data_IF_616883793876
#
_entry.id   IF_616883793876
#
_cell.length_a   1.000
_cell.length_b   1.000
_cell.length_c   1.000
_cell.angle_alpha   90.00
_cell.angle_beta   90.00
_cell.angle_gamma   90.00
#
_symmetry.space_group_name_H-M   'P 1'
#
loop_
_entity.id
_entity.type
_entity.pdbx_description
1 polymer ?
#
# COMPACT_ATOMS: atom_id res chain seq x y z
N UNK A 1 -8.69 30.13 -12.92
CA UNK A 1 -9.69 28.95 -13.86
C UNK A 1 -9.84 27.79 -12.48
N UNK A 2 -11.23 28.08 -12.35
CA UNK A 2 -11.70 26.90 -11.14
C UNK A 2 -11.74 25.76 -11.70
N UNK A 3 -11.02 24.75 -10.44
CA UNK A 3 -10.43 23.10 -10.84
C UNK A 3 -11.96 22.62 -10.80
N UNK A 4 -12.19 22.01 -12.02
CA UNK A 4 -13.70 21.59 -12.44
C UNK A 4 -13.64 20.22 -11.94
N UNK A 5 -14.27 20.23 -10.74
CA UNK A 5 -15.12 19.51 -9.79
C UNK A 5 -15.81 18.11 -10.75
N UNK A 6 -14.58 17.07 -10.76
CA UNK A 6 -15.51 16.20 -10.83
C UNK A 6 -15.52 14.97 -10.35
N UNK A 7 -17.21 14.60 -10.13
CA UNK A 7 -17.53 13.35 -9.20
C UNK A 7 -17.07 12.08 -9.95
N UNK A 8 -16.73 11.39 -8.98
CA UNK A 8 -16.31 10.09 -9.21
C UNK A 8 -17.28 8.80 -9.20
N UNK A 9 -17.56 8.13 -10.23
CA UNK A 9 -18.87 6.98 -10.07
C UNK A 9 -17.93 6.40 -8.93
N UNK A 10 -18.50 5.71 -8.11
CA UNK A 10 -18.13 5.02 -6.96
C UNK A 10 -18.90 3.96 -7.12
N UNK A 11 -18.25 2.34 -6.95
CA UNK A 11 -18.22 0.98 -7.77
C UNK A 11 -18.29 0.46 -6.17
N UNK A 12 -18.56 -0.67 -5.93
CA UNK A 12 -18.44 -1.35 -4.48
C UNK A 12 -18.66 -2.92 -5.11
N UNK A 13 -19.23 -3.53 -5.78
CA UNK A 13 -19.46 -4.80 -6.36
C UNK A 13 -18.33 -4.80 -7.57
N UNK A 14 -17.49 -6.19 -7.06
CA UNK A 14 -16.32 -6.55 -7.91
C UNK A 14 -16.96 -7.13 -9.14
N UNK A 15 -18.29 -7.51 -9.84
CA UNK A 15 -18.85 -7.66 -10.61
C UNK A 15 -19.06 -6.67 -11.73
N UNK A 16 -19.48 -5.67 -11.00
CA UNK A 16 -19.70 -4.06 -11.81
C UNK A 16 -18.04 -3.78 -11.98
N UNK A 17 -17.05 -3.37 -11.27
CA UNK A 17 -15.58 -2.85 -11.23
C UNK A 17 -15.18 -3.51 -13.19
N UNK A 18 -15.23 -4.98 -12.51
CA UNK A 18 -14.98 -5.89 -13.81
C UNK A 18 -15.84 -5.20 -15.52
N UNK A 19 -17.06 -5.32 -15.10
CA UNK A 19 -17.98 -5.04 -16.21
C UNK A 19 -17.15 -3.09 -17.08
N UNK A 20 -17.35 -2.41 -15.91
CA UNK A 20 -17.04 -1.51 -16.11
C UNK A 20 -15.73 -1.26 -17.04
N UNK A 21 -14.51 -1.45 -16.21
CA UNK A 21 -12.97 -1.98 -16.84
C UNK A 21 -13.09 -2.56 -18.49
N UNK A 22 -13.44 -3.75 -18.78
CA UNK A 22 -13.68 -4.43 -19.72
C UNK A 22 -14.55 -3.62 -20.89
N UNK A 23 -15.39 -2.81 -20.30
CA UNK A 23 -16.38 -2.00 -21.43
C UNK A 23 -15.28 -0.52 -21.81
N UNK A 24 -14.36 0.11 -21.14
CA UNK A 24 -13.82 1.03 -21.28
C UNK A 24 -12.67 0.43 -21.52
N UNK A 25 -12.20 -0.92 -21.66
CA UNK A 25 -11.08 -1.19 -22.26
C UNK A 25 -11.62 -1.85 -24.25
N UNK A 26 -12.27 -2.42 -23.78
CA UNK A 26 -13.03 -2.58 -25.53
C UNK A 26 -13.19 -0.94 -26.16
N UNK A 27 -13.25 0.26 -25.49
CA UNK A 27 -13.30 1.32 -26.49
C UNK A 27 -11.84 1.97 -26.40
N UNK A 28 -10.92 1.00 -26.64
CA UNK A 28 -9.30 1.21 -26.29
C UNK A 28 -9.07 2.58 -24.95
N UNK A 29 -9.65 2.92 -24.31
CA UNK A 29 -9.29 3.37 -22.82
C UNK A 29 -8.41 2.63 -22.00
N UNK A 30 -6.82 3.02 -22.16
CA UNK A 30 -6.55 3.08 -21.13
C UNK A 30 -6.69 3.08 -19.39
N UNK A 31 -6.12 2.25 -18.54
CA UNK A 31 -7.12 2.06 -17.37
C UNK A 31 -5.55 2.56 -16.36
N UNK A 32 -5.54 3.89 -15.53
CA UNK A 32 -4.85 3.65 -14.06
C UNK A 32 -4.96 3.68 -12.63
N UNK A 33 -4.49 2.65 -11.74
CA UNK A 33 -4.74 2.69 -10.62
C UNK A 33 -3.78 2.76 -9.77
N UNK A 34 -4.61 3.64 -8.82
CA UNK A 34 -3.93 3.52 -7.60
C UNK A 34 -4.59 3.10 -6.74
N UNK A 35 -3.88 2.18 -5.41
CA UNK A 35 -4.71 1.47 -4.75
C UNK A 35 -3.92 2.22 -3.30
N UNK A 36 -4.77 2.39 -2.62
CA UNK A 36 -5.36 2.73 -1.09
C UNK A 36 -5.83 2.35 -0.13
N UNK A 37 -5.76 2.22 1.11
CA UNK A 37 -6.57 2.40 1.97
C UNK A 37 -7.33 3.52 2.63
N UNK A 38 -7.46 4.28 1.89
CA UNK A 38 -7.92 5.53 2.13
C UNK A 38 -7.43 6.38 3.37
N UNK A 39 -8.33 7.41 4.01
CA UNK A 39 -7.89 8.72 4.69
C UNK A 39 -6.69 9.20 4.06
N UNK A 40 -6.81 10.04 2.86
CA UNK A 40 -6.13 10.71 1.75
C UNK A 40 -5.42 11.85 2.32
N UNK A 41 -4.67 11.97 1.99
CA UNK A 41 -2.98 13.07 1.67
C UNK A 41 -2.95 13.73 0.57
N UNK A 42 -2.46 15.12 0.76
CA UNK A 42 -1.77 14.98 -0.78
C UNK A 42 -0.40 14.28 -0.97
N UNK A 43 0.39 13.17 -0.09
CA UNK A 43 1.16 12.55 -1.08
C UNK A 43 0.19 10.97 -1.69
N UNK A 44 -1.13 10.64 -1.74
CA UNK A 44 -2.31 10.23 -2.43
C UNK A 44 -2.34 10.74 -3.82
N UNK A 45 -2.79 11.80 -3.77
CA UNK A 45 -3.08 12.79 -4.94
C UNK A 45 -2.35 13.28 -5.67
N UNK A 46 -0.98 13.28 -5.17
CA UNK A 46 0.24 13.06 -6.30
C UNK A 46 -0.05 11.62 -6.99
N UNK A 47 -0.05 10.56 -6.58
CA UNK A 47 0.17 9.20 -7.00
C UNK A 47 -0.97 9.15 -8.49
N UNK A 48 -2.46 9.77 -7.87
CA UNK A 48 -3.83 9.75 -8.91
C UNK A 48 -3.27 11.00 -9.73
N UNK A 49 -1.86 11.92 -9.35
CA UNK A 49 -2.16 12.58 -10.54
C UNK A 49 -1.40 12.12 -11.60
N UNK A 50 -0.01 11.27 -11.10
CA UNK A 50 0.89 10.25 -11.98
C UNK A 50 0.32 9.19 -12.78
N UNK A 51 -0.83 8.82 -12.32
CA UNK A 51 -1.97 7.72 -13.37
C UNK A 51 -2.58 8.88 -14.40
N UNK A 52 -3.31 9.78 -14.34
CA UNK A 52 -3.69 10.83 -15.10
C UNK A 52 -2.93 11.39 -16.28
N UNK A 53 -1.41 11.75 -16.37
CA UNK A 53 -0.32 11.74 -16.89
C UNK A 53 -0.47 10.15 -18.16
N UNK A 54 -0.85 9.00 -17.50
CA UNK A 54 0.07 8.01 -17.92
C UNK A 54 -1.27 6.85 -18.43
N UNK A 55 -2.46 7.67 -18.18
CA UNK A 55 -3.91 6.21 -18.85
C UNK A 55 -4.84 7.60 -19.20
N UNK A 56 -6.20 7.01 -20.14
CA UNK A 56 -7.19 7.66 -20.01
C UNK A 56 -8.03 8.21 -19.06
N UNK A 57 -8.23 6.84 -18.21
CA UNK A 57 -9.32 6.88 -17.41
C UNK A 57 -8.00 6.24 -15.78
N UNK A 58 -8.74 6.93 -14.74
CA UNK A 58 -8.55 6.64 -13.52
C UNK A 58 -9.12 6.27 -12.69
N UNK A 59 -8.33 4.93 -11.40
CA UNK A 59 -9.26 4.23 -10.80
C UNK A 59 -8.77 4.25 -9.37
N UNK A 60 -9.34 4.88 -8.56
CA UNK A 60 -8.54 4.73 -6.90
C UNK A 60 -9.44 3.57 -5.86
N UNK A 61 -8.70 2.96 -5.84
CA UNK A 61 -9.12 1.81 -4.74
C UNK A 61 -8.95 2.70 -3.08
N UNK A 62 -10.12 2.33 -2.89
CA UNK A 62 -10.04 2.36 -1.09
C UNK A 62 -10.59 0.99 -0.54
N UNK A 63 -9.75 0.50 0.17
CA UNK A 63 -10.07 -0.58 0.89
C UNK A 63 -8.91 -0.83 2.09
N UNK A 64 -9.27 -0.84 3.46
CA UNK A 64 -8.75 -1.24 4.36
C UNK A 64 -8.62 -2.49 4.06
N UNK A 65 -7.33 -3.24 4.01
CA UNK A 65 -7.17 -4.73 3.83
C UNK A 65 -7.19 -5.50 5.07
N UNK A 66 -8.09 -6.49 5.95
CA UNK A 66 -7.47 -6.85 6.86
C UNK A 66 -6.35 -8.52 6.84
N UNK A 67 -5.87 -8.85 6.14
CA UNK A 67 -5.19 -9.76 5.61
C UNK A 67 -3.69 -9.46 5.71
N UNK A 68 -3.43 -8.06 5.67
CA UNK A 68 -2.27 -7.57 5.89
C UNK A 68 -2.25 -7.07 7.25
N UNK A 69 -2.96 -7.11 8.36
CA UNK A 69 -2.67 -6.34 9.72
C UNK A 69 -2.82 -8.20 10.58
N UNK A 70 -1.91 -8.18 11.51
CA UNK A 70 -2.20 -8.82 12.80
C UNK A 70 -2.97 -8.84 13.51
N UNK A 71 -3.36 -9.22 14.77
CA UNK A 71 -4.81 -9.24 15.84
C UNK A 71 -4.08 -8.19 16.95
N UNK A 72 -2.76 -8.28 16.72
CA UNK A 72 -1.85 -6.78 17.49
C UNK A 72 -2.27 -5.51 16.51
N UNK A 73 -2.33 -5.30 15.64
CA UNK A 73 -1.69 -4.06 15.05
C UNK A 73 -2.99 -2.91 15.00
N UNK A 74 -3.07 -2.33 13.98
CA UNK A 74 -4.06 -1.18 14.52
C UNK A 74 -5.45 -1.35 13.44
N UNK A 75 -5.40 -2.42 12.98
CA UNK A 75 -6.97 -2.60 12.09
C UNK A 75 -7.96 -1.98 12.32
N UNK A 76 -8.73 -1.94 13.94
CA UNK A 76 -9.75 -1.29 14.70
C UNK A 76 -9.51 0.05 14.62
N UNK A 77 -8.37 0.45 14.58
CA UNK A 77 -8.18 2.47 15.20
C UNK A 77 -7.74 2.56 13.93
N UNK A 78 -7.84 1.90 12.18
CA UNK A 78 -7.20 2.60 11.47
C UNK A 78 -7.87 3.90 10.93
N UNK A 79 -7.70 5.03 10.64
CA UNK A 79 -7.99 6.03 10.34
C UNK A 79 -9.18 6.06 9.22
N UNK A 80 -10.32 6.09 9.25
CA UNK A 80 -11.23 6.63 7.84
C UNK A 80 -12.24 8.03 7.59
N UNK A 81 -12.32 8.50 6.95
CA UNK A 81 -13.06 9.65 6.43
C UNK A 81 -13.06 9.08 4.38
N UNK A 82 -14.28 8.28 4.63
CA UNK A 82 -14.72 8.28 3.00
C UNK A 82 -15.24 9.31 2.64
N UNK A 83 -15.95 10.43 3.25
CA UNK A 83 -16.27 12.00 2.59
C UNK A 83 -15.68 12.24 2.28
N UNK A 84 -14.40 12.77 3.57
CA UNK A 84 -13.21 13.51 3.31
C UNK A 84 -12.48 12.73 2.16
N UNK A 85 -12.38 11.66 2.06
CA UNK A 85 -11.62 11.24 0.86
C UNK A 85 -11.95 11.47 -0.60
N UNK A 86 -13.21 10.97 -0.99
CA UNK A 86 -13.87 11.75 -2.20
C UNK A 86 -14.12 13.06 -2.63
N UNK A 87 -14.29 14.10 -1.31
CA UNK A 87 -13.80 15.43 -1.57
C UNK A 87 -12.78 15.85 -2.18
N UNK A 88 -11.65 14.86 -1.81
CA UNK A 88 -10.24 15.32 -2.21
C UNK A 88 -9.72 14.99 -3.57
N UNK A 89 -10.53 13.51 -3.67
CA UNK A 89 -10.75 13.52 -5.44
C UNK A 89 -11.66 13.99 -6.08
N UNK A 90 -12.30 14.79 -5.92
CA UNK A 90 -12.98 15.64 -7.00
C UNK A 90 -12.23 17.14 -6.86
N UNK A 91 -11.50 17.21 -6.43
CA UNK A 91 -10.87 18.82 -7.02
C UNK A 91 -9.57 18.51 -7.37
N UNK A 92 -9.02 17.04 -7.82
CA UNK A 92 -7.72 16.45 -8.12
C UNK A 92 -7.94 17.07 -9.51
N UNK A 93 -7.42 18.14 -10.45
CA UNK A 93 -7.10 18.13 -11.71
C UNK A 93 -6.88 17.09 -12.57
N UNK A 94 -7.92 17.24 -13.23
CA UNK A 94 -8.26 15.83 -14.39
C UNK A 94 -9.07 15.00 -13.98
N UNK A 95 -9.60 14.94 -12.92
CA UNK A 95 -10.45 14.22 -11.95
C UNK A 95 -10.45 12.90 -12.30
N UNK A 96 -10.45 12.10 -10.77
CA UNK A 96 -11.21 10.27 -11.21
C UNK A 96 -12.21 10.06 -11.56
N UNK A 97 -11.76 8.84 -12.45
CA UNK A 97 -13.24 8.38 -12.95
C UNK A 97 -13.96 7.75 -12.15
N UNK A 98 -13.55 6.53 -11.07
CA UNK A 98 -13.77 5.66 -10.68
C UNK A 98 -13.44 5.38 -9.18
N UNK A 99 -14.02 5.74 -8.37
CA UNK A 99 -13.52 5.10 -6.96
C UNK A 99 -13.74 3.99 -6.58
N UNK A 100 -12.82 2.51 -6.60
CA UNK A 100 -13.59 1.20 -6.61
C UNK A 100 -13.50 0.91 -4.67
N UNK A 101 -14.75 1.03 -4.10
CA UNK A 101 -14.60 1.07 -2.67
C UNK A 101 -15.45 -0.49 -2.17
N UNK A 102 -14.86 -1.75 -2.53
CA UNK A 102 -15.69 -2.76 -2.27
C UNK A 102 -15.96 -2.88 -0.90
N UNK A 103 -17.26 -3.34 -0.58
CA UNK A 103 -17.46 -4.44 1.07
C UNK A 103 -16.82 -5.48 1.35
N UNK A 104 -16.21 -5.95 0.32
CA UNK A 104 -14.97 -7.01 0.85
C UNK A 104 -14.62 -7.62 -0.63
N UNK A 105 -13.48 -7.49 -0.36
CA UNK A 105 -12.42 -8.52 -1.46
C UNK A 105 -12.15 -9.71 -1.21
N UNK A 106 -12.12 -10.36 0.33
CA UNK A 106 -12.53 -11.99 1.40
C UNK A 106 -13.83 -11.90 0.78
N UNK A 107 -14.05 -13.48 0.65
CA UNK A 107 -15.16 -14.09 0.91
C UNK A 107 -15.59 -14.88 2.00
N UNK A 108 -16.15 -14.31 3.18
CA UNK A 108 -16.66 -14.99 4.61
C UNK A 108 -17.52 -16.21 4.00
N UNK A 109 -17.00 -17.41 4.31
CA UNK A 109 -18.38 -17.81 4.73
C UNK A 109 -19.67 -17.66 5.45
N UNK A 110 -20.89 -17.86 4.65
CA UNK A 110 -22.19 -17.20 5.39
C UNK A 110 -22.16 -17.90 6.77
N UNK A 111 -22.24 -17.24 7.64
CA UNK A 111 -22.12 -17.80 9.12
C UNK A 111 -24.34 -17.99 9.52
N UNK A 112 -24.87 -17.55 8.32
CA UNK A 112 -26.34 -17.90 8.62
C UNK A 112 -26.78 -19.50 9.00
N UNK A 113 -25.96 -20.92 8.30
CA UNK A 113 -26.32 -21.73 8.22
C UNK A 113 -25.22 -23.07 9.73
N UNK A 114 -24.24 -22.12 10.20
CA UNK A 114 -23.73 -22.57 12.05
C UNK A 114 -24.89 -23.16 12.98
N UNK A 115 -25.45 -24.15 13.44
CA UNK A 115 -26.39 -24.48 14.64
C UNK A 115 -25.30 -23.64 15.50
N UNK A 116 -26.50 -23.14 16.28
CA UNK A 116 -25.29 -22.47 17.71
C UNK A 116 -24.98 -23.92 18.85
N UNK A 117 -25.57 -25.34 18.47
CA UNK A 117 -24.91 -26.65 19.48
C UNK A 117 -23.34 -27.14 18.71
N UNK A 118 -22.48 -26.61 17.85
CA UNK A 118 -21.43 -26.66 17.66
C UNK A 118 -20.23 -25.99 18.10
N UNK A 119 -20.35 -25.18 19.58
CA UNK A 119 -19.50 -24.46 19.94
C UNK A 119 -18.46 -25.46 21.07
N UNK A 120 -17.87 -26.07 19.86
CA UNK A 120 -16.97 -27.47 20.62
C UNK A 120 -16.29 -28.35 20.03
N UNK A 121 -15.56 -27.52 18.82
CA UNK A 121 -13.85 -28.21 18.16
C UNK A 121 -13.81 -27.48 17.49
N UNK A 122 -12.74 -26.12 17.59
CA UNK A 122 -11.69 -25.47 16.82
C UNK A 122 -10.89 -25.42 17.77
N UNK A 123 -9.87 -26.69 18.36
CA UNK A 123 -8.59 -26.72 18.84
C UNK A 123 -8.25 -27.98 18.01
N UNK A 124 -6.48 -27.75 17.99
CA UNK A 124 -5.53 -28.03 17.00
C UNK A 124 -5.90 -28.17 15.53
N UNK A 125 -5.10 -27.36 15.26
CA UNK A 125 -4.29 -27.62 14.05
C UNK A 125 -2.82 -27.21 14.43
N UNK A 126 -2.49 -28.53 14.85
CA UNK A 126 -0.69 -28.73 15.70
C UNK A 126 0.18 -28.84 14.17
N UNK A 127 -0.24 -27.83 13.11
CA UNK A 127 0.75 -27.82 11.85
C UNK A 127 1.87 -26.42 12.17
N UNK A 128 3.46 -26.76 12.08
CA UNK A 128 4.75 -25.82 12.03
C UNK A 128 4.35 -24.81 11.23
N UNK A 129 3.53 -23.26 12.19
CA UNK A 129 4.15 -22.29 11.73
C UNK A 129 3.16 -21.37 11.90
N UNK A 130 2.59 -20.65 13.03
CA UNK A 130 1.49 -20.16 13.27
C UNK A 130 2.21 -18.46 12.89
N UNK A 131 1.12 -18.40 12.01
CA UNK A 131 1.29 -16.56 11.31
C UNK A 131 -0.19 -16.26 11.26
N UNK A 132 -0.56 -15.82 11.85
CA UNK A 132 -2.29 -15.28 12.24
C UNK A 132 -2.66 -13.94 11.77
N UNK A 133 -3.29 -13.74 10.75
CA UNK A 133 -4.02 -12.60 10.29
C UNK A 133 -5.31 -12.00 10.72
N UNK A 134 -5.10 -10.66 10.67
CA UNK A 134 -6.81 -10.14 11.00
C UNK A 134 -8.03 -11.78 10.34
N UNK A 135 -7.99 -11.68 9.25
CA UNK A 135 -8.85 -12.80 8.64
C UNK A 135 -8.57 -14.12 8.83
N UNK A 136 -7.41 -14.19 8.94
CA UNK A 136 -7.74 -16.14 9.10
C UNK A 136 -8.10 -16.27 11.16
N UNK A 137 -7.88 -15.27 11.97
CA UNK A 137 -8.69 -14.77 13.05
C UNK A 137 -9.92 -15.06 13.32
N UNK A 138 -10.79 -14.15 12.04
CA UNK A 138 -11.89 -14.05 12.36
C UNK A 138 -12.59 -15.63 11.91
N UNK A 139 -12.05 -16.59 11.21
CA UNK A 139 -12.72 -17.37 10.42
C UNK A 139 -12.90 -17.23 9.54
N UNK A 140 -12.68 -18.20 8.31
CA UNK A 140 -13.82 -18.12 7.16
C UNK A 140 -13.02 -17.90 5.65
N UNK A 141 -12.89 -19.30 4.85
CA UNK A 141 -13.17 -18.87 3.61
C UNK A 141 -11.78 -18.28 2.64
N UNK A 142 -10.80 -17.81 3.23
CA UNK A 142 -9.33 -17.34 1.89
C UNK A 142 -8.99 -18.46 2.27
N UNK A 143 -8.48 -19.39 1.25
CA UNK A 143 -7.37 -20.05 1.31
C UNK A 143 -6.00 -19.87 0.43
N UNK A 144 -6.62 -19.00 -0.50
CA UNK A 144 -5.40 -18.39 -1.68
C UNK A 144 -4.52 -17.06 -1.57
N UNK A 145 -3.59 -17.38 -1.44
CA UNK A 145 -2.17 -16.73 -0.53
C UNK A 145 -1.36 -16.29 -1.79
N UNK A 146 -0.81 -15.19 -2.14
CA UNK A 146 0.47 -14.50 -2.86
C UNK A 146 1.41 -14.04 -1.74
N UNK A 147 2.52 -14.49 -2.29
CA UNK A 147 3.65 -14.60 -1.16
C UNK A 147 5.10 -14.75 -2.35
N UNK A 148 5.61 -13.29 -2.08
CA UNK A 148 7.03 -13.04 -2.50
C UNK A 148 8.07 -13.37 -1.71
N UNK A 149 8.19 -14.65 -1.95
CA UNK A 149 9.54 -15.50 -0.66
C UNK A 149 10.21 -14.79 -0.36
N UNK A 150 11.23 -14.33 -1.41
CA UNK A 150 12.63 -13.60 -1.03
C UNK A 150 12.28 -12.39 -0.49
N UNK A 151 11.81 -11.64 -0.53
CA UNK A 151 11.86 -10.28 -0.65
C UNK A 151 11.00 -9.43 0.21
N UNK A 152 9.78 -10.37 0.90
CA UNK A 152 9.10 -10.05 2.00
C UNK A 152 9.80 -10.66 3.50
N UNK A 153 10.82 -11.17 3.34
CA UNK A 153 11.53 -11.43 4.54
C UNK A 153 12.82 -10.65 4.50
N UNK A 154 13.05 -9.99 5.97
CA UNK A 154 13.79 -9.07 6.77
C UNK A 154 13.39 -7.52 6.27
N UNK A 155 13.77 -6.39 6.64
CA UNK A 155 13.39 -5.27 6.98
C UNK A 155 11.59 -5.32 7.79
N UNK A 156 10.87 -4.30 7.34
CA UNK A 156 9.43 -4.25 7.57
C UNK A 156 9.25 -5.78 7.98
N UNK A 157 9.24 -6.60 6.98
CA UNK A 157 9.01 -8.04 6.97
C UNK A 157 9.62 -8.98 8.42
N UNK A 158 10.59 -8.37 8.66
CA UNK A 158 11.16 -8.90 10.07
C UNK A 158 9.72 -8.76 11.22
N UNK A 159 9.40 -7.61 11.24
CA UNK A 159 8.63 -7.13 12.25
C UNK A 159 7.53 -7.40 11.93
N UNK A 160 7.21 -7.77 11.08
CA UNK A 160 5.56 -8.20 10.28
C UNK A 160 5.43 -9.17 9.67
N UNK A 161 5.21 -9.97 9.57
CA UNK A 161 5.45 -11.29 9.42
C UNK A 161 4.09 -11.91 8.10
N UNK A 162 3.04 -10.83 8.32
CA UNK A 162 2.02 -11.02 7.00
C UNK A 162 2.21 -10.14 6.79
N UNK A 163 2.26 -9.10 6.79
CA UNK A 163 2.33 -8.09 5.89
C UNK A 163 2.34 -7.78 4.13
N UNK A 164 3.09 -8.18 3.94
CA UNK A 164 3.39 -8.80 2.82
C UNK A 164 2.43 -9.53 2.22
N UNK A 165 2.61 -10.95 2.33
CA UNK A 165 1.05 -11.67 2.12
C UNK A 165 0.01 -11.27 1.82
N UNK A 166 -0.34 -10.48 2.82
CA UNK A 166 -1.45 -9.68 2.39
C UNK A 166 -1.92 -8.36 1.00
N UNK A 167 -0.63 -7.54 1.76
CA UNK A 167 -0.41 -6.94 0.39
C UNK A 167 -0.27 -7.43 -1.24
N UNK A 168 0.64 -8.67 -1.03
CA UNK A 168 0.71 -9.03 -2.75
C UNK A 168 -0.61 -9.55 -2.83
N UNK A 169 -1.83 -10.22 -1.95
CA UNK A 169 -2.49 -11.06 -1.91
C UNK A 169 -4.00 -10.01 -2.42
N UNK A 170 -4.07 -8.74 -1.81
CA UNK A 170 -5.02 -7.88 -1.84
C UNK A 170 -4.72 -7.54 -3.28
N UNK A 171 -3.24 -6.76 -3.56
CA UNK A 171 -3.19 -5.97 -4.84
C UNK A 171 -3.56 -7.30 -5.84
N UNK A 172 -2.79 -8.39 -5.98
CA UNK A 172 -3.51 -9.60 -6.68
C UNK A 172 -5.09 -9.44 -7.47
N UNK A 173 -5.43 -9.47 -5.95
CA UNK A 173 -7.23 -9.23 -6.13
C UNK A 173 -7.67 -7.98 -6.96
N UNK A 174 -7.16 -6.76 -6.34
CA UNK A 174 -7.41 -5.41 -7.33
C UNK A 174 -6.53 -5.82 -8.47
N UNK A 175 -5.59 -6.22 -8.94
CA UNK A 175 -5.42 -6.48 -10.39
C UNK A 175 -6.21 -7.20 -11.33
N UNK A 176 -6.74 -8.26 -10.66
CA UNK A 176 -8.04 -9.23 -11.41
C UNK A 176 -8.79 -8.49 -11.24
N UNK A 177 -9.24 -7.99 -10.79
CA UNK A 177 -10.73 -6.68 -10.90
C UNK A 177 -10.46 -5.40 -11.33
N UNK A 178 -9.70 -4.45 -11.60
CA UNK A 178 -9.82 -3.76 -12.15
C UNK A 178 -8.96 -3.69 -13.31
N UNK A 179 -8.19 -4.66 -13.89
CA UNK A 179 -7.56 -5.03 -14.78
C UNK A 179 -6.76 -3.69 -15.70
N UNK A 180 -6.00 -2.92 -14.65
CA UNK A 180 -5.24 -1.86 -15.10
C UNK A 180 -4.24 -2.47 -15.73
N UNK A 181 -4.28 -1.08 -16.97
CA UNK A 181 -2.39 -0.72 -17.84
C UNK A 181 -1.45 -0.15 -16.98
N UNK A 182 -1.86 0.82 -15.88
CA UNK A 182 -0.59 1.04 -15.10
C UNK A 182 -1.37 0.92 -13.81
N UNK A 183 -0.36 0.68 -12.58
CA UNK A 183 -0.71 0.96 -11.50
C UNK A 183 0.48 1.74 -10.74
N UNK A 184 0.20 2.81 -9.71
CA UNK A 184 0.95 3.64 -9.32
C UNK A 184 0.88 3.47 -8.17
N UNK A 185 2.41 3.10 -7.13
CA UNK A 185 2.89 3.38 -5.99
C UNK A 185 3.66 4.34 -5.23
N UNK A 186 3.70 4.44 -4.08
CA UNK A 186 4.53 5.61 -3.27
C UNK A 186 5.50 4.73 -2.77
N UNK A 187 6.93 4.96 -3.50
CA UNK A 187 8.21 4.81 -3.26
C UNK A 187 8.69 4.71 -1.45
N UNK A 188 7.39 5.52 -0.68
CA UNK A 188 7.60 5.67 0.77
C UNK A 188 7.88 4.52 1.42
N UNK A 189 6.92 3.50 0.92
CA UNK A 189 6.77 2.21 1.57
C UNK A 189 7.60 1.03 0.21
N UNK A 190 8.91 1.44 0.08
CA UNK A 190 10.14 1.40 -0.63
C UNK A 190 9.91 -0.81 -0.63
N UNK A 191 9.92 -1.51 0.33
CA UNK A 191 9.42 -2.88 0.09
C UNK A 191 8.49 -2.84 -0.33
N UNK A 192 7.15 -2.59 -0.08
CA UNK A 192 5.87 -2.89 -0.60
C UNK A 192 6.01 -2.73 -1.80
N UNK A 193 6.54 -1.68 -2.78
CA UNK A 193 6.38 -1.15 -4.30
C UNK A 193 7.84 -2.43 -4.69
N UNK A 194 9.06 -2.64 -4.23
CA UNK A 194 9.73 -3.35 -4.90
C UNK A 194 9.29 -5.03 -4.92
N UNK A 195 8.09 -5.48 -3.89
CA UNK A 195 7.51 -6.70 -3.53
C UNK A 195 6.43 -6.52 -4.79
N UNK A 196 5.62 -5.74 -5.05
CA UNK A 196 4.44 -5.74 -6.27
C UNK A 196 5.19 -5.50 -7.77
N UNK A 197 6.18 -4.97 -7.52
CA UNK A 197 7.15 -5.34 -9.43
C UNK A 197 7.46 -6.30 -9.44
N UNK A 198 8.20 -7.37 -8.49
CA UNK A 198 8.51 -8.45 -8.22
C UNK A 198 7.59 -9.42 -8.36
N UNK A 199 6.04 -9.52 -8.00
CA UNK A 199 4.72 -9.90 -8.00
C UNK A 199 4.73 -10.13 -9.68
N UNK A 200 4.59 -8.43 -10.21
CA UNK A 200 4.01 -8.61 -11.54
C UNK A 200 5.01 -9.32 -12.07
N UNK A 201 5.92 -9.00 -12.47
CA UNK A 201 7.09 -10.22 -13.57
C UNK A 201 7.14 -11.63 -13.15
N UNK A 202 6.98 -11.86 -11.88
CA UNK A 202 6.67 -13.11 -12.03
C UNK A 202 5.75 -13.88 -11.77
N UNK A 203 4.73 -13.45 -12.06
CA UNK A 203 3.26 -13.75 -12.68
C UNK A 203 2.78 -13.07 -13.87
N UNK A 204 3.60 -12.93 -14.54
CA UNK A 204 3.59 -12.19 -15.82
C UNK A 204 1.99 -10.95 -16.12
N UNK A 205 2.18 -10.63 -15.22
CA UNK A 205 0.99 -9.06 -15.03
C UNK A 205 1.22 -8.44 -16.64
N UNK A 206 0.27 -7.87 -17.33
CA UNK A 206 0.72 -7.08 -18.08
C UNK A 206 0.24 -5.45 -17.49
N UNK A 207 0.71 -4.98 -16.35
CA UNK A 207 0.68 -3.97 -16.10
C UNK A 207 2.29 -3.26 -16.12
N UNK A 208 1.97 -1.84 -15.88
CA UNK A 208 3.13 -1.30 -15.86
C UNK A 208 3.15 -0.87 -14.28
N UNK A 209 3.73 -0.98 -13.96
CA UNK A 209 4.27 -0.52 -12.39
C UNK A 209 5.09 0.84 -11.92
N UNK A 210 4.10 1.95 -11.84
CA UNK A 210 5.03 2.92 -11.82
C UNK A 210 5.57 3.67 -9.92
N UNK A 211 6.75 4.00 -9.46
CA UNK A 211 6.90 4.35 -8.69
C UNK A 211 7.24 5.60 -8.08
N UNK A 212 6.59 6.56 -7.40
CA UNK A 212 6.29 8.27 -7.48
C UNK A 212 7.43 8.38 -5.82
N UNK A 213 8.18 9.56 -6.18
CA UNK A 213 8.46 10.36 -4.92
C UNK A 213 8.26 10.09 -4.15
N UNK A 214 8.55 9.87 -2.51
CA UNK A 214 8.22 10.54 -1.42
C UNK A 214 7.82 11.79 -1.04
N UNK A 215 6.49 12.19 -1.08
CA UNK A 215 6.00 13.39 -0.46
C UNK A 215 6.02 13.82 0.70
N UNK A 216 6.22 15.13 1.20
CA UNK A 216 7.02 15.57 2.36
C UNK A 216 5.90 16.74 2.94
N UNK A 217 5.53 16.89 3.92
CA UNK A 217 4.99 18.25 4.47
C UNK A 217 5.90 19.36 4.29
N UNK A 218 5.68 20.80 4.21
CA UNK A 218 6.69 21.68 4.31
C UNK A 218 8.14 21.78 5.03
N UNK A 219 7.55 20.84 6.18
CA UNK A 219 8.77 20.86 7.48
C UNK A 219 9.53 19.64 7.11
N UNK A 220 9.73 19.08 5.82
CA UNK A 220 10.70 17.76 5.78
C UNK A 220 10.01 16.24 5.40
N UNK A 221 8.53 16.46 6.87
CA UNK A 221 8.06 15.02 7.19
C UNK A 221 7.49 14.00 6.30
N UNK A 222 7.72 12.80 6.14
CA UNK A 222 6.65 12.01 4.96
C UNK A 222 5.43 12.29 5.72
N UNK A 223 4.68 12.46 4.65
CA UNK A 223 3.52 12.03 4.63
C UNK A 223 2.50 10.87 4.80
N UNK A 224 1.66 10.73 5.95
CA UNK A 224 1.49 9.29 6.00
C UNK A 224 -0.21 9.92 6.50
N UNK A 225 -0.93 8.60 6.46
CA UNK A 225 -2.26 8.60 7.30
C UNK A 225 -2.01 8.27 8.83
N UNK A 226 -0.83 7.81 9.31
CA UNK A 226 -0.65 7.51 10.65
C UNK A 226 -0.33 8.88 11.29
N UNK A 227 0.19 9.99 10.43
CA UNK A 227 0.86 11.14 11.05
C UNK A 227 -0.29 11.50 12.01
N UNK A 228 -1.84 11.37 11.86
CA UNK A 228 -2.82 12.00 13.11
C UNK A 228 -2.44 11.14 14.52
N UNK A 229 -1.80 9.89 14.57
CA UNK A 229 -2.09 9.48 16.00
C UNK A 229 -0.30 10.12 16.56
N UNK A 230 0.28 11.11 16.16
CA UNK A 230 1.37 12.11 16.61
C UNK A 230 0.38 13.09 17.37
N UNK A 231 1.03 13.36 18.60
CA UNK A 231 1.05 14.51 19.07
C UNK A 231 1.88 15.58 18.55
N UNK A 232 1.83 16.96 19.03
CA UNK A 232 2.51 18.25 18.24
C UNK A 232 4.51 17.66 18.86
N UNK A 233 4.49 17.45 19.93
CA UNK A 233 5.64 17.17 20.73
C UNK A 233 6.28 16.32 19.71
N UNK A 234 5.68 14.78 19.46
CA UNK A 234 6.40 13.15 19.11
C UNK A 234 6.32 13.98 17.37
N UNK A 235 5.08 15.02 16.97
CA UNK A 235 5.44 15.38 15.47
C UNK A 235 6.66 15.78 15.08
N UNK A 236 7.08 17.03 15.94
CA UNK A 236 8.39 17.90 16.20
C UNK A 236 9.44 16.93 16.03
N UNK A 237 9.33 15.61 16.94
CA UNK A 237 10.22 14.38 16.80
C UNK A 237 10.94 13.76 15.61
N UNK A 238 9.66 12.90 15.26
CA UNK A 238 9.06 12.26 14.12
C UNK A 238 10.38 13.07 12.79
N UNK A 239 10.64 14.61 13.03
CA UNK A 239 11.36 15.36 11.64
C UNK A 239 12.90 14.39 11.85
N UNK A 240 13.29 14.40 12.61
CA UNK A 240 14.77 13.80 12.90
C UNK A 240 15.14 12.61 11.81
N UNK A 241 13.64 11.80 11.34
CA UNK A 241 14.01 10.41 10.90
C UNK A 241 14.60 11.40 9.07
N UNK A 242 13.43 12.20 9.05
CA UNK A 242 13.69 12.75 7.41
C UNK A 242 14.87 13.48 7.68
N UNK A 243 15.57 14.45 8.67
CA UNK A 243 16.35 15.10 8.51
C UNK A 243 17.59 13.92 8.28
N UNK A 244 17.89 13.29 9.07
CA UNK A 244 19.03 12.40 9.50
C UNK A 244 19.39 11.42 7.93
N UNK A 245 17.98 11.29 7.25
CA UNK A 245 17.76 10.22 6.11
C UNK A 245 18.53 11.06 5.23
N UNK A 246 18.05 12.51 4.79
CA UNK A 246 18.77 13.76 4.08
C UNK A 246 19.88 13.61 4.18
N UNK A 247 20.70 13.86 5.58
CA UNK A 247 22.03 13.82 5.79
C UNK A 247 23.33 13.34 5.24
N UNK A 248 22.71 11.81 5.58
CA UNK A 248 23.12 10.61 5.30
C UNK A 248 23.21 10.49 3.99
N UNK A 249 22.04 10.50 2.80
CA UNK A 249 21.82 10.79 1.59
C UNK A 249 23.21 11.99 0.88
N UNK A 250 22.99 13.27 1.54
CA UNK A 250 23.94 13.91 1.07
C UNK A 250 25.34 13.72 1.62
N UNK A 251 25.64 12.75 2.42
CA UNK A 251 27.35 12.72 2.73
C UNK A 251 27.48 11.36 1.80
N UNK A 252 26.57 10.51 1.35
CA UNK A 252 26.79 9.49 -0.10
C UNK A 252 26.98 10.02 -0.82
N UNK A 253 26.47 11.42 -1.51
CA UNK A 253 26.72 12.14 -3.09
C UNK A 253 27.86 12.75 -2.73
N UNK A 254 28.30 13.27 -1.64
CA UNK A 254 29.49 13.96 -1.25
C UNK A 254 30.99 12.64 -1.06
N UNK A 255 30.90 11.07 -1.70
CA UNK A 255 31.41 10.05 -1.78
C UNK A 255 31.76 9.65 -0.50
N UNK A 256 30.59 9.89 0.73
CA UNK A 256 31.38 9.26 1.81
C UNK A 256 30.57 7.12 1.43
N UNK A 257 31.25 6.57 1.44
CA UNK A 257 30.51 5.40 0.66
C UNK A 257 30.33 4.24 2.00
N UNK A 258 31.04 4.41 3.11
CA UNK A 258 30.46 3.43 4.06
C UNK A 258 29.39 3.56 4.88
N UNK A 259 28.76 2.55 4.10
CA UNK A 259 27.26 2.12 4.76
C UNK A 259 27.00 1.70 5.71
N UNK A 260 28.10 1.39 6.90
CA UNK A 260 27.66 1.57 8.37
C UNK A 260 27.68 2.83 8.76
N UNK A 261 28.79 3.32 8.53
CA UNK A 261 28.71 4.80 9.54
C UNK A 261 27.34 5.86 8.49
N UNK A 262 26.88 5.56 8.03
CA UNK A 262 26.07 6.28 7.24
C UNK A 262 24.49 5.55 8.00
N UNK A 263 24.44 4.40 7.91
CA UNK A 263 23.46 3.55 9.16
C UNK A 263 23.21 4.03 10.42
N UNK A 264 24.38 4.08 10.59
CA UNK A 264 25.23 4.35 12.53
C UNK A 264 24.75 5.93 12.86
N UNK A 265 24.92 7.07 11.94
CA UNK A 265 24.67 8.32 11.87
C UNK A 265 23.40 8.37 12.02
N UNK A 266 22.37 7.64 11.53
CA UNK A 266 20.83 8.05 11.39
C UNK A 266 20.58 7.73 12.50
N UNK A 267 20.26 6.14 12.79
CA UNK A 267 20.27 5.36 14.24
C UNK A 267 20.62 6.77 15.18
N UNK A 268 21.77 6.83 15.46
CA UNK A 268 22.47 7.97 16.64
C UNK A 268 21.41 8.83 16.60
N UNK A 269 21.04 9.85 15.65
CA UNK A 269 19.93 11.05 15.53
C UNK A 269 18.58 10.95 15.99
N UNK A 270 18.18 9.53 15.22
CA UNK A 270 16.95 9.19 15.80
C UNK A 270 16.70 9.00 17.15
N UNK A 271 17.81 8.06 17.63
CA UNK A 271 17.61 7.98 18.87
C UNK A 271 17.86 9.11 20.11
N UNK A 272 18.94 10.33 19.72
CA UNK A 272 18.81 11.31 20.39
C UNK A 272 17.86 12.03 20.70
N UNK A 273 16.80 12.13 19.93
CA UNK A 273 15.25 12.92 19.50
C UNK A 273 14.56 11.81 20.76
N UNK A 274 14.83 10.96 21.01
CA UNK A 274 14.32 9.72 21.84
C UNK A 274 13.17 8.94 21.07
N UNK A 275 13.51 8.82 19.50
CA UNK A 275 12.86 7.89 18.82
C UNK A 275 13.34 6.69 18.94
N UNK A 276 12.96 4.95 18.84
CA UNK A 276 12.72 3.93 19.25
C UNK A 276 12.82 3.18 17.44
N UNK A 277 14.35 2.83 17.55
CA UNK A 277 14.34 2.63 15.78
C UNK A 277 14.06 1.02 15.48
N UNK A 278 13.05 0.31 14.89
CA UNK A 278 13.12 -1.26 14.87
C UNK A 278 13.95 -1.53 13.91
N UNK A 279 14.30 -0.83 12.74
CA UNK A 279 15.66 -1.00 11.78
C UNK A 279 15.86 0.36 11.10
N UNK A 280 17.17 -0.33 11.03
CA UNK A 280 17.40 1.38 9.49
C UNK A 280 18.63 0.18 8.63
N UNK A 281 18.57 0.49 7.43
CA UNK A 281 19.39 -0.27 6.46
C UNK A 281 19.97 0.70 5.17
N UNK A 282 21.34 0.20 4.63
CA UNK A 282 21.63 0.95 3.64
C UNK A 282 21.90 -0.47 2.33
N UNK A 283 20.83 -0.20 1.55
CA UNK A 283 20.78 -1.35 0.86
C UNK A 283 21.46 -0.52 -0.77
N UNK A 284 21.74 -1.40 -2.01
CA UNK A 284 21.82 -1.20 -3.10
C UNK A 284 20.26 -1.09 -4.21
N UNK A 285 19.90 -0.14 -4.83
CA UNK A 285 19.01 -0.50 -5.65
C UNK A 285 19.18 -1.38 -6.91
N UNK A 286 18.62 -2.57 -6.59
CA UNK A 286 18.65 -3.50 -7.50
C UNK A 286 18.13 -3.23 -8.42
N UNK A 287 18.41 -2.58 -9.60
CA UNK A 287 18.07 -2.25 -11.05
C UNK A 287 17.47 -3.70 -11.86
N UNK A 288 16.40 -3.99 -11.67
CA UNK A 288 15.69 -5.18 -12.52
C UNK A 288 15.03 -4.50 -13.64
N UNK A 289 15.68 -4.49 -15.09
CA UNK A 289 15.67 -3.74 -16.26
C UNK A 289 14.49 -4.67 -16.19
N UNK A 290 13.37 -4.96 -17.01
CA UNK A 290 12.80 -5.70 -18.23
C UNK A 290 13.65 -5.38 -19.29
N UNK A 291 14.22 -7.04 -19.89
CA UNK A 291 15.19 -7.02 -21.19
C UNK A 291 14.02 -6.23 -22.23
N UNK A 292 14.25 -5.38 -22.63
CA UNK A 292 13.46 -4.50 -23.97
C UNK A 292 14.18 -5.32 -25.00
N UNK A 293 13.63 -6.83 -25.25
CA UNK A 293 13.94 -7.73 -26.23
C UNK A 293 13.26 -7.06 -27.47
N UNK A 294 14.08 -6.64 -28.43
CA UNK A 294 13.50 -6.33 -30.14
C UNK A 294 11.75 -6.74 -30.41
#
# INVERSE_FOLDING_TARGET
>A
MEASKKEPLIITDKEQMRKWSRTMRSQGKSIGLVPTMGYLHQGHISLVEEALKLTNLTVVSIYVNPGQFAPSEDLSTYPSDFHGDISKLMYVPGGVDVVFHPHNLYDYENDMKRNKNDMGACKNLEGKGEVVSCLEESGMGHETWVRVEKLENGLCGKSRPVFFRGVATVVTKLFNIVEPDVAVFGKKDYQQWRIVQRMVRDLDFSIRIIGTEILRDNDGLAMSSRNVHLSAKERRKALSISRSLLGAKSSAENGHINCRELRDSVIQAVSEAGGRIDYAEVRGAVFVFPNSAV
#
